data_IF_284209940467
#
_entry.id   IF_284209940467
#
_cell.length_a   1.000
_cell.length_b   1.000
_cell.length_c   1.000
_cell.angle_alpha   90.00
_cell.angle_beta   90.00
_cell.angle_gamma   90.00
#
_symmetry.space_group_name_H-M   'P 1'
#
loop_
_entity.id
_entity.type
_entity.pdbx_description
1 polymer ?
#
# COMPACT_ATOMS: atom_id res chain seq x y z
N UNK A 1 14.40 -6.40 -38.65
CA UNK A 1 14.87 -6.38 -37.37
C UNK A 1 14.16 -7.04 -36.35
N UNK A 2 14.20 -8.08 -35.27
CA UNK A 2 13.26 -8.05 -34.60
C UNK A 2 12.70 -7.15 -34.00
N UNK A 3 11.23 -7.07 -33.83
CA UNK A 3 10.47 -6.61 -32.94
C UNK A 3 10.80 -6.15 -31.37
N UNK A 4 11.71 -7.23 -30.81
CA UNK A 4 12.32 -7.04 -29.94
C UNK A 4 13.33 -6.06 -29.76
N UNK A 5 14.56 -5.91 -31.14
CA UNK A 5 15.19 -5.06 -31.44
C UNK A 5 14.83 -3.32 -31.60
N UNK A 6 13.50 -3.11 -32.59
CA UNK A 6 13.21 -1.62 -32.52
C UNK A 6 12.36 -1.38 -30.88
N UNK A 7 12.35 -2.47 -30.25
CA UNK A 7 11.62 -2.14 -29.21
C UNK A 7 12.43 -1.30 -28.28
N UNK A 8 13.78 -1.92 -28.23
CA UNK A 8 14.89 -1.80 -27.19
C UNK A 8 15.50 0.08 -27.72
N UNK A 9 15.49 0.09 -28.96
CA UNK A 9 16.27 1.23 -29.27
C UNK A 9 14.67 2.38 -28.95
N UNK A 10 13.38 1.91 -29.48
CA UNK A 10 12.53 3.13 -29.06
C UNK A 10 12.69 3.17 -27.18
N UNK A 11 13.23 2.44 -26.67
CA UNK A 11 13.15 2.83 -24.89
C UNK A 11 14.46 3.35 -24.54
N UNK A 12 15.57 3.43 -25.36
CA UNK A 12 17.00 4.47 -25.30
C UNK A 12 16.13 5.90 -26.35
N UNK A 13 15.81 6.11 -27.04
CA UNK A 13 15.42 7.10 -27.78
C UNK A 13 14.22 7.75 -26.58
N UNK A 14 13.09 7.27 -26.00
CA UNK A 14 12.21 7.94 -24.96
C UNK A 14 12.98 8.39 -23.70
N UNK A 15 14.26 7.38 -23.19
CA UNK A 15 14.58 8.19 -22.40
C UNK A 15 15.38 9.48 -22.37
N UNK A 16 15.97 9.90 -23.92
CA UNK A 16 16.33 11.19 -23.92
C UNK A 16 15.58 11.98 -24.46
N UNK A 17 14.39 11.68 -24.53
CA UNK A 17 13.28 12.75 -25.34
C UNK A 17 12.69 13.70 -23.73
N UNK A 18 12.42 15.25 -24.37
CA UNK A 18 12.08 16.06 -23.45
C UNK A 18 10.45 15.96 -23.46
N UNK A 19 9.90 16.79 -22.06
CA UNK A 19 8.45 16.22 -22.19
C UNK A 19 7.55 16.95 -23.08
N UNK A 20 8.05 17.87 -24.07
CA UNK A 20 7.55 18.38 -25.50
C UNK A 20 7.78 17.39 -26.80
N UNK A 21 8.66 16.32 -26.29
CA UNK A 21 8.45 15.26 -27.28
C UNK A 21 7.94 14.17 -26.95
N UNK A 22 7.75 14.05 -25.96
CA UNK A 22 7.29 12.60 -24.83
C UNK A 22 5.98 13.18 -25.96
N UNK A 23 5.18 14.29 -25.38
CA UNK A 23 3.85 14.76 -25.72
C UNK A 23 3.87 14.41 -27.21
N UNK A 24 4.56 14.86 -28.00
CA UNK A 24 3.98 14.80 -29.79
C UNK A 24 4.21 13.24 -29.91
N UNK A 25 5.07 12.59 -29.28
CA UNK A 25 5.16 11.28 -29.88
C UNK A 25 4.17 10.03 -29.36
N UNK A 26 3.26 10.59 -27.81
CA UNK A 26 2.51 10.10 -27.40
C UNK A 26 1.71 9.18 -28.29
N UNK A 27 0.64 9.48 -29.57
CA UNK A 27 -0.08 8.81 -29.50
C UNK A 27 0.76 7.85 -30.50
N UNK A 28 1.73 7.61 -30.53
CA UNK A 28 2.75 6.42 -31.54
C UNK A 28 3.49 5.64 -30.99
N UNK A 29 4.13 6.23 -29.68
CA UNK A 29 4.89 5.55 -28.75
C UNK A 29 4.01 4.86 -27.51
N UNK A 30 3.16 5.61 -26.91
CA UNK A 30 2.34 4.72 -25.82
C UNK A 30 1.92 3.48 -26.05
N UNK A 31 1.40 3.44 -27.36
CA UNK A 31 0.60 1.66 -27.81
C UNK A 31 1.82 0.79 -27.74
N UNK A 32 2.78 1.74 -28.48
CA UNK A 32 4.10 0.77 -28.29
C UNK A 32 5.17 0.43 -27.27
N UNK A 33 5.09 1.21 -26.67
CA UNK A 33 5.58 0.62 -25.09
C UNK A 33 5.08 -0.12 -23.98
N UNK A 34 3.80 -0.11 -24.37
CA UNK A 34 2.31 -0.91 -23.92
C UNK A 34 2.86 -2.35 -23.98
N UNK A 35 2.67 -2.18 -25.04
CA UNK A 35 2.45 -3.42 -25.67
C UNK A 35 3.60 -4.57 -25.57
N UNK A 36 5.22 -3.26 -25.60
CA UNK A 36 6.19 -4.25 -24.90
C UNK A 36 6.57 -4.32 -23.43
N UNK A 37 5.85 -3.90 -22.71
CA UNK A 37 5.65 -4.03 -21.05
C UNK A 37 4.69 -5.26 -21.17
N UNK A 38 4.06 -5.94 -21.63
CA UNK A 38 3.16 -7.16 -21.80
C UNK A 38 3.94 -8.23 -22.11
N UNK A 39 4.90 -8.13 -22.92
CA UNK A 39 5.62 -9.21 -23.65
C UNK A 39 7.35 -9.15 -23.08
N UNK A 40 7.87 -8.41 -22.78
CA UNK A 40 9.44 -8.34 -21.84
C UNK A 40 9.00 -9.52 -21.23
N UNK A 41 9.74 -10.65 -21.30
CA UNK A 41 10.00 -11.52 -19.97
C UNK A 41 11.16 -11.08 -18.72
N UNK A 42 12.05 -10.32 -19.52
CA UNK A 42 13.50 -9.88 -18.77
C UNK A 42 13.29 -8.85 -17.72
N UNK A 43 12.88 -8.94 -16.62
CA UNK A 43 12.44 -8.50 -15.01
C UNK A 43 13.70 -6.79 -15.42
N UNK A 44 14.57 -6.66 -15.77
CA UNK A 44 15.30 -5.22 -15.66
C UNK A 44 14.83 -4.66 -17.14
N UNK A 45 14.76 -4.96 -17.83
CA UNK A 45 13.92 -4.35 -19.43
C UNK A 45 12.67 -4.02 -18.99
N UNK A 46 12.18 -4.78 -17.94
CA UNK A 46 10.65 -4.67 -17.92
C UNK A 46 10.20 -3.36 -16.76
N UNK A 47 11.26 -3.18 -16.11
CA UNK A 47 11.13 -2.50 -15.00
C UNK A 47 11.80 -1.09 -15.78
N UNK A 48 12.68 -0.91 -16.70
CA UNK A 48 13.31 0.15 -17.77
C UNK A 48 11.49 1.32 -17.77
N UNK A 49 11.04 -0.26 -18.54
CA UNK A 49 9.69 0.27 -20.03
C UNK A 49 8.91 0.67 -18.26
N UNK A 50 8.66 -0.03 -17.63
CA UNK A 50 7.65 0.97 -16.28
C UNK A 50 8.19 2.26 -16.08
N UNK A 51 9.43 2.28 -16.09
CA UNK A 51 10.09 3.48 -15.18
C UNK A 51 9.81 4.90 -16.44
N UNK A 52 9.87 4.25 -17.65
CA UNK A 52 10.02 5.06 -18.98
C UNK A 52 8.08 5.66 -18.98
N UNK A 53 7.11 4.76 -19.12
CA UNK A 53 5.71 4.69 -18.95
C UNK A 53 5.15 5.89 -17.87
N UNK A 54 6.05 5.53 -16.17
CA UNK A 54 5.24 6.72 -15.25
C UNK A 54 6.20 7.94 -15.62
N UNK A 55 7.45 7.72 -15.95
CA UNK A 55 8.04 9.55 -15.46
C UNK A 55 7.86 10.18 -16.58
N UNK A 56 7.93 9.81 -17.75
CA UNK A 56 7.99 10.43 -19.15
C UNK A 56 6.45 10.68 -19.66
N UNK A 57 6.05 9.67 -20.05
CA UNK A 57 4.69 9.35 -20.46
C UNK A 57 3.54 9.45 -19.72
N UNK A 58 3.36 9.23 -18.11
CA UNK A 58 2.17 9.60 -17.48
C UNK A 58 1.92 11.04 -17.11
N UNK A 59 2.31 11.64 -17.51
CA UNK A 59 2.84 13.42 -16.79
C UNK A 59 1.77 13.85 -18.30
N UNK A 60 2.18 13.11 -19.38
CA UNK A 60 1.19 13.81 -20.66
C UNK A 60 0.34 13.08 -21.07
N UNK A 61 -0.39 12.21 -20.41
CA UNK A 61 -1.60 11.69 -20.74
C UNK A 61 -2.73 12.82 -19.44
N UNK A 62 -3.76 13.05 -20.45
CA UNK A 62 -5.16 13.92 -19.44
C UNK A 62 -5.68 12.95 -18.22
N UNK A 63 -5.85 13.64 -17.16
CA UNK A 63 -6.45 12.74 -16.45
C UNK A 63 -7.81 12.15 -16.23
N UNK A 64 -8.80 12.57 -17.45
CA UNK A 64 -9.73 11.54 -17.87
C UNK A 64 -9.65 10.60 -18.91
N UNK A 65 -8.32 10.47 -19.56
CA UNK A 65 -7.81 9.31 -20.30
C UNK A 65 -6.81 8.45 -19.59
N UNK A 66 -6.42 9.11 -18.15
CA UNK A 66 -5.78 8.11 -17.43
C UNK A 66 -6.27 6.55 -17.41
N UNK A 67 -7.00 6.44 -16.85
CA UNK A 67 -7.61 5.08 -16.37
C UNK A 67 -7.52 4.41 -17.61
N UNK A 68 -8.09 4.22 -18.78
CA UNK A 68 -8.40 3.90 -19.87
C UNK A 68 -7.19 3.57 -20.95
N UNK A 69 -6.16 4.52 -20.84
CA UNK A 69 -5.16 4.67 -21.93
C UNK A 69 -4.18 3.82 -20.96
N UNK A 70 -3.70 4.44 -19.82
CA UNK A 70 -2.52 3.93 -18.87
C UNK A 70 -2.88 3.24 -17.68
N UNK A 71 -4.14 3.35 -16.32
CA UNK A 71 -3.71 2.65 -15.42
C UNK A 71 -3.76 1.60 -15.42
N UNK A 72 -5.15 0.97 -16.31
CA UNK A 72 -5.89 -0.17 -16.70
C UNK A 72 -5.64 -1.18 -17.55
N UNK A 73 -3.86 -0.51 -17.77
CA UNK A 73 -3.24 -1.59 -18.56
C UNK A 73 -1.70 -1.93 -18.02
N UNK A 74 -1.40 -0.91 -17.39
CA UNK A 74 0.06 -1.11 -16.83
C UNK A 74 0.18 -1.83 -15.34
N UNK A 75 -1.03 -1.42 -14.58
CA UNK A 75 -1.10 -1.78 -13.48
C UNK A 75 -1.36 -3.47 -12.90
N UNK A 76 -2.52 -3.94 -13.90
CA UNK A 76 -2.67 -5.70 -13.70
C UNK A 76 -1.38 -6.17 -13.85
N UNK A 77 -0.02 -5.56 -14.66
CA UNK A 77 0.95 -6.46 -14.93
C UNK A 77 1.82 -5.99 -13.79
N UNK A 78 1.56 -4.88 -13.51
CA UNK A 78 2.57 -4.03 -12.39
C UNK A 78 2.42 -5.10 -10.98
N UNK A 79 1.38 -5.19 -10.72
CA UNK A 79 0.97 -6.54 -9.81
C UNK A 79 1.36 -8.07 -10.26
N UNK A 80 1.38 -8.52 -11.04
CA UNK A 80 1.22 -9.75 -11.33
C UNK A 80 2.94 -9.68 -11.50
N UNK A 81 4.27 -8.54 -12.20
CA UNK A 81 5.54 -8.77 -11.92
C UNK A 81 5.74 -9.06 -10.44
N UNK A 82 4.96 -7.91 -9.78
CA UNK A 82 5.61 -7.97 -8.33
C UNK A 82 5.17 -9.17 -7.76
N UNK A 83 4.26 -9.80 -7.88
CA UNK A 83 3.59 -10.84 -7.52
C UNK A 83 4.56 -12.32 -7.78
N UNK A 84 5.33 -12.11 -8.80
CA UNK A 84 6.05 -13.00 -9.56
C UNK A 84 7.27 -12.72 -8.92
N UNK A 85 8.15 -11.52 -8.73
CA UNK A 85 9.30 -11.78 -7.71
C UNK A 85 9.30 -12.16 -6.33
N UNK A 86 7.99 -11.51 -5.70
CA UNK A 86 7.75 -12.00 -4.32
C UNK A 86 7.52 -13.87 -4.35
N UNK A 87 7.25 -14.25 -5.61
CA UNK A 87 7.21 -15.94 -5.36
C UNK A 87 8.35 -16.17 -5.43
N UNK A 88 9.47 -15.99 -6.45
CA UNK A 88 10.47 -16.31 -6.29
C UNK A 88 11.57 -15.94 -5.41
N UNK A 89 11.59 -15.14 -5.32
CA UNK A 89 11.45 -14.94 -3.72
C UNK A 89 11.61 -15.95 -2.71
N UNK A 90 10.43 -16.36 -2.42
CA UNK A 90 10.07 -16.89 -1.27
C UNK A 90 10.51 -18.47 -2.01
N UNK A 91 10.44 -18.89 -3.13
CA UNK A 91 11.00 -20.69 -3.57
C UNK A 91 12.54 -20.56 -3.16
N UNK A 92 12.96 -19.24 -3.45
CA UNK A 92 14.61 -19.28 -3.33
C UNK A 92 15.46 -19.33 -2.08
N UNK A 93 14.41 -18.88 -1.08
CA UNK A 93 14.80 -18.43 0.00
C UNK A 93 15.01 -20.08 0.95
N UNK A 94 14.58 -20.95 0.85
CA UNK A 94 14.59 -22.28 1.29
C UNK A 94 15.63 -23.25 0.42
N UNK A 95 16.71 -22.56 -0.17
CA UNK A 95 17.92 -23.48 -1.16
C UNK A 95 18.78 -22.32 -0.34
N UNK A 96 18.49 -21.32 -0.07
CA UNK A 96 19.84 -20.73 0.88
C UNK A 96 20.96 -21.29 1.53
N UNK A 97 22.25 -21.36 1.31
CA UNK A 97 23.02 -21.82 1.53
C UNK A 97 24.64 -20.93 1.25
N UNK A 98 25.34 -21.11 2.68
CA UNK A 98 26.45 -20.16 2.08
C UNK A 98 27.24 -19.93 1.29
N UNK A 99 27.21 -21.47 0.23
CA UNK A 99 28.00 -21.59 -0.89
C UNK A 99 27.58 -21.17 -2.18
N UNK A 100 25.78 -20.98 -2.04
CA UNK A 100 25.20 -20.43 -3.43
C UNK A 100 25.19 -18.93 -3.63
N UNK A 101 26.61 -18.15 -3.91
CA UNK A 101 26.72 -16.86 -4.04
C UNK A 101 25.85 -15.86 -5.49
N UNK A 102 25.53 -17.11 -6.60
CA UNK A 102 24.76 -16.43 -7.38
C UNK A 102 23.67 -16.25 -6.87
N UNK A 103 22.88 -17.25 -6.25
CA UNK A 103 21.65 -17.28 -5.39
C UNK A 103 21.22 -15.82 -4.73
N UNK A 104 22.37 -15.70 -4.01
CA UNK A 104 22.29 -14.56 -3.10
C UNK A 104 22.23 -13.66 -3.56
N UNK A 105 23.08 -13.22 -4.91
CA UNK A 105 22.96 -11.65 -5.61
C UNK A 105 21.36 -11.95 -6.89
N UNK A 106 21.11 -13.23 -7.12
CA UNK A 106 19.39 -12.55 -7.73
C UNK A 106 18.67 -12.75 -6.54
N UNK A 107 18.48 -13.22 -5.33
CA UNK A 107 17.66 -12.48 -4.33
C UNK A 107 17.86 -11.51 -3.81
N UNK A 108 19.23 -10.62 -4.03
CA UNK A 108 19.51 -9.24 -3.93
C UNK A 108 18.92 -8.68 -4.96
N UNK A 109 18.89 -8.84 -5.90
CA UNK A 109 18.20 -7.85 -7.08
C UNK A 109 16.91 -8.43 -7.61
N UNK A 110 16.22 -9.35 -6.85
CA UNK A 110 14.74 -9.30 -6.81
C UNK A 110 14.36 -7.97 -5.88
N UNK A 111 14.74 -8.36 -4.33
CA UNK A 111 14.41 -7.60 -3.62
C UNK A 111 14.54 -5.78 -4.20
N UNK A 112 16.18 -5.59 -4.71
CA UNK A 112 15.96 -4.41 -5.17
C UNK A 112 15.42 -3.83 -6.53
N UNK A 113 14.87 -4.66 -7.32
CA UNK A 113 14.16 -4.51 -8.25
C UNK A 113 12.35 -4.39 -7.49
N UNK A 114 12.10 -4.61 -6.34
CA UNK A 114 10.99 -4.43 -5.79
C UNK A 114 11.02 -3.40 -5.10
N UNK A 115 12.01 -2.46 -4.51
CA UNK A 115 12.41 -1.22 -3.80
C UNK A 115 12.08 -0.17 -4.97
N UNK A 116 12.60 -0.69 -6.57
CA UNK A 116 12.36 1.17 -7.43
C UNK A 116 10.89 0.48 -8.20
N UNK A 117 10.26 -1.09 -8.31
CA UNK A 117 8.83 -0.81 -8.46
C UNK A 117 8.04 -0.26 -7.74
N UNK A 118 8.42 0.19 -6.26
CA UNK A 118 7.60 0.92 -5.20
C UNK A 118 8.07 2.82 -5.50
N UNK A 119 9.42 3.07 -5.56
CA UNK A 119 9.21 4.33 -5.78
C UNK A 119 9.18 4.45 -7.50
N UNK A 120 8.71 3.86 -8.45
CA UNK A 120 7.66 4.29 -9.79
C UNK A 120 6.44 4.23 -9.17
N UNK A 121 5.87 3.16 -8.77
CA UNK A 121 4.57 4.21 -8.14
C UNK A 121 4.68 4.88 -7.29
N UNK A 122 5.15 4.91 -5.92
CA UNK A 122 5.32 6.32 -5.62
C UNK A 122 4.82 8.21 -6.17
N UNK A 123 6.32 8.18 -7.20
CA UNK A 123 6.24 8.69 -8.03
C UNK A 123 5.09 8.88 -8.81
N UNK A 124 4.42 8.01 -9.49
CA UNK A 124 2.95 7.94 -9.96
C UNK A 124 2.11 9.01 -9.33
N UNK A 125 1.34 8.22 -8.08
CA UNK A 125 0.43 8.47 -7.28
C UNK A 125 0.67 9.99 -7.19
N UNK A 126 2.30 10.21 -6.56
CA UNK A 126 2.22 11.88 -6.29
C UNK A 126 2.08 12.70 -7.70
N UNK A 127 2.57 12.41 -8.52
CA UNK A 127 2.16 12.98 -10.10
C UNK A 127 0.85 13.44 -10.12
N UNK A 128 -0.47 12.21 -9.93
CA UNK A 128 -1.20 12.47 -9.89
C UNK A 128 -2.43 13.26 -8.99
N UNK A 129 -2.20 12.76 -7.42
CA UNK A 129 -2.00 14.20 -6.66
C UNK A 129 -2.15 15.79 -6.81
N UNK A 130 -1.08 15.41 -7.95
CA UNK A 130 -0.57 17.04 -8.12
C UNK A 130 -1.43 17.29 -8.83
N UNK A 131 -2.43 17.03 -9.79
CA UNK A 131 -3.34 17.24 -11.04
C UNK A 131 -4.38 18.47 -10.52
N UNK A 132 -5.73 17.74 -9.33
CA UNK A 132 -6.41 18.51 -9.17
C UNK A 132 -6.56 18.09 -7.36
N UNK A 133 -7.22 19.35 -7.18
CA UNK A 133 -7.59 19.19 -5.76
C UNK A 133 -8.76 18.27 -5.16
N UNK A 134 -9.90 17.87 -6.11
CA UNK A 134 -10.46 16.79 -5.85
C UNK A 134 -10.37 15.44 -6.95
N UNK A 135 -10.12 14.80 -6.62
CA UNK A 135 -9.97 13.29 -7.69
C UNK A 135 -11.15 12.46 -8.22
N UNK A 136 -11.79 12.52 -8.97
CA UNK A 136 -12.80 11.75 -9.73
C UNK A 136 -12.35 10.33 -9.61
N UNK A 137 -12.80 9.37 -8.41
CA UNK A 137 -12.27 8.25 -8.32
C UNK A 137 -12.48 7.40 -10.10
N UNK A 138 -13.11 7.48 -10.85
CA UNK A 138 -13.61 6.81 -11.78
C UNK A 138 -12.49 7.00 -12.67
N UNK A 139 -11.63 8.21 -12.64
CA UNK A 139 -10.43 8.30 -13.40
C UNK A 139 -8.83 7.53 -12.94
N UNK A 140 -9.60 6.95 -12.12
CA UNK A 140 -8.18 6.63 -11.49
C UNK A 140 -8.79 4.99 -10.46
N UNK A 141 -9.72 4.06 -10.88
CA UNK A 141 -10.84 3.16 -10.29
C UNK A 141 -9.92 2.15 -9.77
N UNK A 142 -8.69 1.64 -10.74
CA UNK A 142 -7.82 0.13 -11.13
C UNK A 142 -6.60 0.62 -10.24
N UNK A 143 -6.33 2.21 -9.43
CA UNK A 143 -4.86 2.77 -8.82
C UNK A 143 -5.04 2.24 -7.36
N UNK A 144 -5.97 2.80 -6.24
CA UNK A 144 -5.81 1.82 -5.05
C UNK A 144 -6.11 0.96 -4.89
N UNK A 145 -6.59 -0.09 -5.67
CA UNK A 145 -6.12 -1.90 -5.23
C UNK A 145 -4.93 -1.79 -5.79
N UNK A 146 -4.84 -1.64 -6.79
CA UNK A 146 -3.59 -2.59 -7.21
C UNK A 146 -2.21 -2.13 -6.15
N UNK A 147 -2.01 -0.66 -5.92
CA UNK A 147 -1.16 -0.37 -5.16
C UNK A 147 -1.33 -0.61 -3.94
N UNK A 148 -2.20 -0.71 -3.16
CA UNK A 148 -2.69 -1.40 -2.33
C UNK A 148 -1.88 -2.60 -1.54
N UNK A 149 -2.30 -3.60 -2.64
CA UNK A 149 -1.96 -5.41 -2.70
C UNK A 149 -0.87 -4.96 -2.89
N UNK A 150 0.10 -4.25 -3.63
CA UNK A 150 1.62 -4.25 -3.68
C UNK A 150 2.07 -4.27 -1.98
N UNK A 151 1.55 -2.95 -1.96
CA UNK A 151 2.06 -1.99 -0.34
C UNK A 151 1.97 -3.37 0.48
N UNK A 152 0.72 -4.50 0.70
CA UNK A 152 0.24 -5.70 1.31
C UNK A 152 1.15 -6.35 1.82
N UNK A 153 1.36 -6.90 0.24
CA UNK A 153 2.66 -8.07 0.14
C UNK A 153 4.30 -7.61 0.25
N UNK A 154 4.53 -6.48 0.57
CA UNK A 154 5.52 -6.20 0.82
C UNK A 154 5.47 -6.23 2.30
N UNK A 155 4.83 -5.71 2.87
CA UNK A 155 5.06 -5.22 4.47
C UNK A 155 4.48 -7.08 4.74
N UNK A 156 3.92 -7.76 4.28
CA UNK A 156 3.77 -9.50 4.94
C UNK A 156 4.87 -9.94 4.65
N UNK A 157 5.47 -9.52 3.54
CA UNK A 157 6.82 -10.30 3.65
C UNK A 157 8.02 -9.06 4.21
N UNK A 158 7.95 -8.26 4.43
CA UNK A 158 8.88 -7.42 5.52
C UNK A 158 8.67 -8.34 6.71
N UNK A 159 7.49 -8.64 7.55
CA UNK A 159 6.95 -9.37 8.96
C UNK A 159 7.43 -10.68 8.77
N UNK A 160 7.55 -11.35 7.92
CA UNK A 160 7.75 -12.56 7.82
C UNK A 160 8.92 -13.55 7.43
N UNK A 161 10.18 -11.96 6.83
CA UNK A 161 11.43 -11.62 6.75
C UNK A 161 12.74 -12.30 7.63
N UNK A 162 12.34 -12.54 8.58
CA UNK A 162 13.52 -12.78 9.69
C UNK A 162 13.44 -14.12 9.78
N UNK A 163 11.87 -14.87 9.22
CA UNK A 163 11.73 -16.41 9.89
C UNK A 163 12.27 -17.20 8.55
N UNK A 164 11.91 -16.13 6.74
CA UNK A 164 11.73 -16.55 5.92
C UNK A 164 13.68 -16.24 5.09
N UNK A 165 14.30 -15.49 5.89
CA UNK A 165 15.85 -16.25 5.81
C UNK A 165 16.80 -16.42 6.53
N UNK A 166 16.07 -16.60 7.46
CA UNK A 166 16.67 -17.42 8.97
C UNK A 166 17.84 -16.75 9.22
N UNK A 167 19.27 -17.57 9.24
CA UNK A 167 20.79 -17.28 9.10
C UNK A 167 21.22 -16.76 8.64
N UNK A 168 20.27 -16.64 7.72
CA UNK A 168 20.69 -15.28 6.27
C UNK A 168 20.54 -14.02 6.33
N UNK A 169 19.49 -14.37 7.41
CA UNK A 169 18.47 -12.22 7.37
C UNK A 169 19.80 -11.45 7.10
N UNK A 170 20.55 -10.99 8.20
CA UNK A 170 21.56 -10.03 7.95
C UNK A 170 22.07 -10.28 6.71
N UNK A 171 22.19 -10.68 5.55
CA UNK A 171 22.41 -10.53 4.22
C UNK A 171 21.52 -9.35 3.39
N UNK A 172 20.44 -9.61 3.91
CA UNK A 172 19.55 -8.55 3.40
C UNK A 172 18.80 -7.46 3.86
N UNK A 173 19.32 -7.19 5.32
CA UNK A 173 19.01 -6.22 6.23
C UNK A 173 18.30 -5.07 5.51
N UNK A 174 19.70 -4.34 4.70
CA UNK A 174 19.28 -3.21 4.26
C UNK A 174 18.40 -3.12 3.29
N UNK A 175 18.62 -4.12 2.61
CA UNK A 175 17.48 -4.38 1.00
C UNK A 175 16.34 -4.56 1.40
N UNK A 176 15.96 -5.08 2.58
CA UNK A 176 14.62 -5.07 3.31
C UNK A 176 14.05 -3.92 4.34
N UNK A 177 15.09 -3.15 4.67
CA UNK A 177 14.87 -1.69 5.23
C UNK A 177 15.03 -0.86 4.14
N UNK A 178 15.28 -0.68 2.87
CA UNK A 178 15.05 0.04 1.81
C UNK A 178 13.60 -0.40 1.10
N UNK A 179 13.16 -1.54 1.28
CA UNK A 179 11.81 -1.95 0.69
C UNK A 179 11.24 -1.86 1.86
N UNK A 180 11.26 -1.91 2.80
CA UNK A 180 9.83 -1.18 4.10
C UNK A 180 9.80 0.61 3.77
N UNK A 181 11.17 1.12 3.82
CA UNK A 181 11.21 2.52 3.87
C UNK A 181 9.77 3.12 2.07
N UNK A 182 10.38 2.45 1.23
CA UNK A 182 9.63 2.58 0.17
C UNK A 182 8.10 2.37 -0.20
N UNK A 183 8.06 1.28 0.80
CA UNK A 183 6.39 0.48 0.89
C UNK A 183 5.83 1.52 1.58
N UNK A 184 6.39 2.46 2.81
CA UNK A 184 5.71 3.26 3.48
C UNK A 184 5.51 4.67 3.12
N UNK A 185 6.79 4.95 1.97
CA UNK A 185 6.69 6.17 1.06
C UNK A 185 5.29 6.16 0.32
N UNK A 186 4.95 4.66 -0.36
CA UNK A 186 3.80 4.58 -1.49
C UNK A 186 2.62 4.52 -0.42
N UNK A 187 2.60 3.79 1.07
CA UNK A 187 1.27 3.93 1.38
C UNK A 187 0.89 5.65 1.72
N UNK A 188 1.80 6.77 2.54
CA UNK A 188 1.60 7.85 2.89
C UNK A 188 0.92 8.08 1.52
N UNK A 189 1.93 8.14 0.27
CA UNK A 189 0.82 9.06 -0.90
C UNK A 189 -0.30 8.32 -1.25
N UNK A 190 -0.52 7.08 -1.32
CA UNK A 190 -1.99 6.64 -1.58
C UNK A 190 -2.78 7.27 -0.87
N UNK A 191 -2.56 7.01 0.62
CA UNK A 191 -3.63 6.95 1.35
C UNK A 191 -3.91 8.85 1.01
N UNK A 192 -2.81 9.90 0.85
CA UNK A 192 -2.91 11.29 0.43
C UNK A 192 -4.17 11.29 -0.98
N UNK A 193 -3.47 10.25 -1.71
CA UNK A 193 -4.68 10.52 -3.11
C UNK A 193 -6.15 10.11 -2.64
N UNK A 194 -6.27 8.95 -1.77
CA UNK A 194 -7.70 8.38 -1.68
C UNK A 194 -8.54 9.62 -0.50
N UNK A 195 -7.44 10.51 0.71
CA UNK A 195 -8.63 11.32 1.10
C UNK A 195 -8.84 12.50 0.12
N UNK A 196 -8.14 12.79 -1.09
CA UNK A 196 -8.28 13.80 -2.37
C UNK A 196 -9.63 13.55 -3.17
N UNK A 197 -9.67 11.83 -2.91
CA UNK A 197 -10.77 11.16 -4.32
C UNK A 197 -12.54 11.38 -3.68
N UNK A 198 -13.31 11.86 -4.93
CA UNK A 198 -14.23 12.06 -4.95
C UNK A 198 -15.00 10.71 -5.55
N UNK A 199 -16.88 10.48 -4.55
CA UNK A 199 -17.22 9.21 -4.98
C UNK A 199 -18.58 9.55 -5.34
N UNK A 200 -18.40 8.96 -7.24
CA UNK A 200 -19.79 10.17 -7.53
C UNK A 200 -20.69 9.04 -6.90
N UNK A 201 -21.56 9.92 -6.30
CA UNK A 201 -23.59 9.64 -6.37
C UNK A 201 -24.25 8.86 -7.40
N UNK A 202 -23.90 8.83 -8.77
CA UNK A 202 -24.48 8.70 -9.69
C UNK A 202 -24.03 7.01 -10.22
N UNK A 203 -22.70 7.21 -9.80
CA UNK A 203 -22.48 5.77 -9.92
C UNK A 203 -22.20 4.74 -8.89
N UNK A 204 -22.82 5.14 -8.30
CA UNK A 204 -23.09 4.55 -6.43
C UNK A 204 -22.20 3.43 -6.30
N UNK A 205 -22.52 2.29 -6.98
CA UNK A 205 -22.24 0.97 -6.10
C UNK A 205 -20.71 0.45 -6.90
N UNK A 206 -20.48 0.93 -8.03
CA UNK A 206 -19.04 0.36 -8.11
C UNK A 206 -18.03 0.85 -7.53
N UNK A 207 -18.28 2.57 -7.47
CA UNK A 207 -17.30 3.35 -6.36
C UNK A 207 -17.51 3.00 -4.70
N UNK A 208 -18.23 2.52 -4.47
CA UNK A 208 -18.66 2.57 -3.45
C UNK A 208 -17.74 1.17 -3.08
N UNK A 209 -18.02 0.35 -4.05
CA UNK A 209 -17.37 -1.35 -3.94
C UNK A 209 -15.85 -1.29 -3.63
N UNK A 210 -15.75 0.04 -4.39
CA UNK A 210 -13.88 0.23 -4.45
C UNK A 210 -13.48 0.58 -3.30
N UNK A 211 -14.36 1.60 -2.79
CA UNK A 211 -13.88 2.30 -1.26
C UNK A 211 -14.15 1.27 -0.04
N UNK A 212 -14.96 0.15 -0.14
CA UNK A 212 -15.18 -0.43 1.16
C UNK A 212 -14.08 -1.74 0.36
N UNK A 213 -13.49 -1.73 -0.46
CA UNK A 213 -12.56 -3.21 -0.50
C UNK A 213 -11.12 -2.27 -0.49
N UNK A 214 -10.89 -0.88 -0.83
CA UNK A 214 -9.58 -0.19 -0.01
C UNK A 214 -9.89 0.25 1.69
N UNK A 215 -10.95 0.23 2.30
CA UNK A 215 -10.74 0.15 3.87
C UNK A 215 -10.41 -1.59 4.01
N UNK A 216 -10.85 -2.80 3.46
CA UNK A 216 -10.88 -3.77 4.21
C UNK A 216 -9.11 -4.39 3.64
N UNK A 217 -8.76 -3.83 2.93
CA UNK A 217 -7.14 -4.09 2.22
C UNK A 217 -6.41 -3.12 3.11
N UNK A 218 -6.84 -2.07 3.53
CA UNK A 218 -6.17 -1.37 4.60
C UNK A 218 -6.15 -1.89 6.05
N UNK A 219 -7.04 -2.30 6.45
CA UNK A 219 -7.63 -3.22 7.59
C UNK A 219 -5.99 -4.50 7.55
N UNK A 220 -5.84 -5.20 6.58
CA UNK A 220 -5.03 -6.45 6.30
C UNK A 220 -3.41 -5.54 6.42
N UNK A 221 -3.70 -4.59 5.84
CA UNK A 221 -2.54 -4.09 6.02
C UNK A 221 -1.69 -3.53 7.09
N UNK A 222 -2.78 -2.93 8.34
CA UNK A 222 -2.81 -2.72 9.47
C UNK A 222 -2.43 -3.42 10.77
N UNK A 223 -3.00 -4.59 9.87
CA UNK A 223 -2.46 -6.25 10.66
C UNK A 223 -1.18 -6.48 10.18
N UNK A 224 -0.74 -6.46 9.21
CA UNK A 224 0.73 -6.55 8.59
C UNK A 224 2.03 -6.54 9.69
N UNK A 225 1.74 -4.71 9.92
CA UNK A 225 2.42 -3.88 10.33
C UNK A 225 1.92 -3.64 11.97
N UNK A 226 1.25 -4.51 12.52
CA UNK A 226 1.10 -4.52 14.17
C UNK A 226 2.51 -5.13 14.62
N UNK A 227 3.69 -5.72 14.05
CA UNK A 227 4.54 -6.37 14.90
C UNK A 227 5.55 -5.81 14.05
N UNK A 228 5.32 -4.77 13.33
CA UNK A 228 6.48 -3.98 12.52
C UNK A 228 6.75 -2.84 13.02
N UNK A 229 5.92 -1.85 12.96
CA UNK A 229 6.08 -0.44 12.92
C UNK A 229 4.68 0.12 13.71
N UNK A 230 4.51 0.38 15.54
CA UNK A 230 3.70 1.24 16.40
C UNK A 230 3.36 2.16 15.49
N UNK A 231 3.79 3.20 15.11
CA UNK A 231 3.55 4.87 14.63
C UNK A 231 2.83 4.75 13.15
N UNK A 232 3.52 3.50 12.13
CA UNK A 232 2.28 3.35 11.05
C UNK A 232 1.30 2.33 11.21
N UNK A 233 1.18 1.36 12.46
CA UNK A 233 -0.12 0.92 13.09
C UNK A 233 -1.00 2.08 13.51
N UNK A 234 -0.58 2.68 14.02
CA UNK A 234 -1.60 3.99 14.52
C UNK A 234 -1.95 4.47 13.69
N UNK A 235 -1.09 5.34 12.86
CA UNK A 235 -1.39 6.01 11.21
C UNK A 235 -2.45 5.63 10.42
N UNK A 236 -2.33 3.80 10.13
CA UNK A 236 -3.33 3.55 9.57
C UNK A 236 -4.71 3.18 9.91
N UNK A 237 -4.45 3.07 11.29
CA UNK A 237 -5.84 2.80 12.18
C UNK A 237 -6.28 4.20 11.92
N UNK A 238 -5.96 5.33 11.96
CA UNK A 238 -6.34 6.39 12.15
C UNK A 238 -7.37 6.55 10.96
N UNK A 239 -6.46 6.51 9.78
CA UNK A 239 -7.25 6.99 8.35
C UNK A 239 -8.34 5.41 8.07
N UNK A 240 -8.34 4.44 8.18
CA UNK A 240 -8.66 3.95 8.67
C UNK A 240 -10.27 4.20 9.15
N UNK A 241 -10.18 4.45 9.88
CA UNK A 241 -11.59 5.40 10.89
C UNK A 241 -12.05 6.30 10.31
N UNK A 242 -11.21 7.35 10.07
CA UNK A 242 -11.26 8.79 9.01
C UNK A 242 -12.49 8.42 7.68
N UNK A 243 -11.99 7.34 7.22
CA UNK A 243 -11.88 7.14 5.87
C UNK A 243 -13.52 6.14 5.62
N UNK A 244 -13.81 5.43 6.59
CA UNK A 244 -15.14 5.10 7.36
C UNK A 244 -16.44 5.78 7.51
N UNK A 245 -15.64 7.16 8.19
CA UNK A 245 -16.76 7.79 8.84
C UNK A 245 -16.91 9.03 7.64
N UNK A 246 -16.10 9.08 6.82
CA UNK A 246 -15.99 10.50 5.19
C UNK A 246 -16.99 9.90 5.01
N UNK A 247 -17.11 7.99 4.09
CA UNK A 247 -17.88 7.90 3.75
C UNK A 247 -19.22 7.05 3.95
N UNK A 248 -19.52 7.49 5.46
CA UNK A 248 -20.32 6.53 6.18
C UNK A 248 -22.00 6.38 5.29
N UNK A 249 -22.47 6.93 4.82
CA UNK A 249 -23.73 6.93 3.83
C UNK A 249 -23.93 6.14 2.71
N UNK A 250 -22.60 6.21 2.29
CA UNK A 250 -22.43 5.04 0.92
C UNK A 250 -22.35 3.86 1.31
N UNK A 251 -21.51 3.71 2.23
CA UNK A 251 -20.09 2.27 2.90
C UNK A 251 -21.45 1.31 3.97
N UNK A 252 -22.28 2.01 4.18
CA UNK A 252 -23.22 1.62 5.71
C UNK A 252 -23.57 0.07 5.39
N UNK A 253 -24.32 -0.38 4.46
CA UNK A 253 -24.49 -1.64 4.35
C UNK A 253 -23.66 -2.75 4.18
N UNK A 254 -22.67 -2.15 3.04
CA UNK A 254 -21.88 -2.68 2.44
C UNK A 254 -20.18 -3.25 2.81
N UNK A 255 -19.84 -2.00 4.08
CA UNK A 255 -18.58 -2.55 4.99
C UNK A 255 -19.09 -3.32 5.82
N UNK A 256 -17.49 -4.33 6.25
CA UNK A 256 -17.73 -5.13 7.01
C UNK A 256 -17.72 -4.83 8.48
N UNK A 257 -18.56 -4.24 9.48
CA UNK A 257 -18.06 -3.80 10.76
C UNK A 257 -17.71 -4.27 11.69
N UNK A 258 -18.02 -5.59 11.62
CA UNK A 258 -17.84 -6.57 12.66
C UNK A 258 -15.97 -6.64 12.48
N UNK A 259 -15.63 -6.73 11.16
CA UNK A 259 -14.18 -6.84 11.14
C UNK A 259 -13.33 -5.77 11.66
N UNK A 260 -13.73 -4.67 11.93
CA UNK A 260 -13.29 -3.29 12.14
C UNK A 260 -13.23 -3.30 14.08
N UNK A 261 -14.35 -3.59 14.03
CA UNK A 261 -14.83 -3.79 15.60
C UNK A 261 -13.86 -4.39 16.39
N UNK A 262 -13.79 -5.86 15.98
CA UNK A 262 -13.00 -7.04 16.07
C UNK A 262 -11.25 -6.68 16.23
N UNK A 263 -10.96 -6.50 14.94
CA UNK A 263 -9.58 -5.92 14.67
C UNK A 263 -8.75 -5.03 16.06
N UNK A 264 -9.85 -3.84 16.39
CA UNK A 264 -9.49 -2.66 17.41
C UNK A 264 -9.98 -3.84 18.52
N UNK A 265 -10.49 -4.52 19.08
CA UNK A 265 -10.78 -5.51 20.13
C UNK A 265 -9.59 -5.84 20.03
N UNK A 266 -8.77 -6.60 19.51
CA UNK A 266 -7.82 -7.73 19.56
C UNK A 266 -6.44 -6.27 19.47
N UNK A 267 -6.59 -5.40 19.28
CA UNK A 267 -5.55 -4.48 19.26
C UNK A 267 -5.18 -4.08 20.52
N UNK A 268 -6.33 -4.02 21.35
CA UNK A 268 -6.47 -3.71 22.57
C UNK A 268 -6.09 -4.57 23.57
N UNK A 269 -6.88 -6.10 22.82
CA UNK A 269 -6.46 -6.80 24.06
C UNK A 269 -5.05 -7.37 23.95
N UNK A 270 -3.95 -7.17 22.64
CA UNK A 270 -2.60 -7.32 22.91
C UNK A 270 -1.92 -6.41 23.02
N UNK A 271 -2.35 -5.20 23.05
CA UNK A 271 -1.51 -4.08 23.70
C UNK A 271 -1.85 -3.64 25.67
N UNK A 272 -3.33 -4.32 26.28
CA UNK A 272 -3.20 -4.56 27.41
C UNK A 272 -2.48 -5.84 28.06
N UNK A 273 -2.41 -6.48 27.00
CA UNK A 273 -1.70 -8.05 27.73
C UNK A 273 -0.55 -7.76 27.42
N UNK A 274 0.36 -7.58 26.54
CA UNK A 274 1.99 -6.72 26.58
C UNK A 274 2.12 -5.90 27.64
N UNK A 275 1.11 -4.49 28.32
CA UNK A 275 1.54 -3.86 29.29
C UNK A 275 1.67 -4.88 30.90
N UNK A 276 0.48 -5.77 30.74
CA UNK A 276 0.54 -6.41 31.89
C UNK A 276 2.25 -7.61 32.22
N UNK A 277 2.58 -7.98 31.07
CA UNK A 277 3.69 -8.55 31.30
C UNK A 277 4.97 -8.28 31.28
N UNK A 278 4.98 -6.67 31.12
CA UNK A 278 5.96 -5.52 30.97
C UNK A 278 6.00 -5.39 32.03
N UNK A 279 4.67 -4.75 33.30
CA UNK A 279 4.31 -4.51 34.60
C UNK A 279 4.97 -5.92 35.58
N UNK A 280 4.68 -6.87 35.27
CA UNK A 280 5.23 -8.41 35.75
C UNK A 280 5.97 -8.43 36.36
N UNK A 281 7.23 -8.03 34.51
CA UNK A 281 8.34 -7.88 34.26
C UNK A 281 9.31 -7.59 35.60
N UNK A 282 9.25 -5.93 35.00
CA UNK A 282 9.74 -4.56 35.60
C UNK A 282 9.53 -4.58 37.47
N UNK A 283 8.03 -5.57 38.08
CA UNK A 283 8.11 -6.04 39.32
C UNK A 283 9.15 -6.96 40.04
N UNK A 284 9.45 -7.92 39.19
CA UNK A 284 10.60 -9.34 39.36
C UNK A 284 12.30 -8.59 39.22
N UNK A 285 11.96 -7.55 38.15
CA UNK A 285 13.51 -7.45 38.32
C UNK A 285 14.21 -6.06 39.26
N UNK A 286 13.56 -5.92 40.31
CA UNK A 286 13.51 -4.88 41.05
C UNK A 286 14.37 -3.62 41.36
N UNK A 287 14.56 -3.22 39.05
CA UNK A 287 14.79 -2.22 38.88
C UNK A 287 14.11 -1.08 38.20
N UNK A 288 14.46 -0.26 38.83
CA UNK A 288 14.13 1.42 38.14
C UNK A 288 14.77 1.75 37.44
N UNK A 289 14.15 2.01 35.85
CA UNK A 289 13.83 2.27 34.98
C UNK A 289 15.45 2.48 34.06
N UNK A 290 15.42 2.02 32.83
CA UNK A 290 14.66 3.20 31.85
C UNK A 290 13.93 2.80 30.60
N UNK A 291 14.54 1.25 30.20
CA UNK A 291 14.13 0.85 28.67
C UNK A 291 12.59 0.36 28.67
N UNK A 292 12.60 -0.84 29.51
CA UNK A 292 10.92 -1.91 30.15
C UNK A 292 9.90 -0.50 30.07
N UNK A 293 10.30 0.31 31.08
CA UNK A 293 9.54 1.55 31.25
C UNK A 293 8.99 2.05 30.29
N UNK A 294 9.94 2.58 29.49
CA UNK A 294 9.58 3.49 28.08
C UNK A 294 8.62 2.39 27.23
N UNK A 295 8.97 1.16 27.24
CA UNK A 295 8.15 0.29 26.34
C UNK A 295 6.72 0.30 26.89
N UNK A 296 6.81 -0.47 28.28
CA UNK A 296 5.71 0.20 28.91
C UNK A 296 4.60 1.51 28.53
N UNK A 297 4.90 2.58 28.91
CA UNK A 297 4.26 3.67 28.37
C UNK A 297 3.98 3.48 26.91
N UNK A 298 4.70 3.20 26.13
CA UNK A 298 4.10 3.32 24.56
C UNK A 298 3.66 2.39 24.39
N UNK A 299 3.13 0.72 24.84
CA UNK A 299 2.54 0.08 24.68
C UNK A 299 1.10 1.16 25.53
N UNK A 300 1.30 1.30 26.68
CA UNK A 300 -0.04 1.99 27.59
C UNK A 300 -0.91 3.18 26.73
N UNK A 301 0.25 3.70 26.07
CA UNK A 301 -0.24 4.81 24.91
C UNK A 301 -1.23 4.05 23.92
N UNK A 302 -0.60 3.25 22.86
CA UNK A 302 -1.53 3.03 22.16
C UNK A 302 -2.50 2.03 22.42
N UNK A 303 -2.52 1.22 23.30
CA UNK A 303 -3.92 0.24 24.01
C UNK A 303 -5.25 1.52 24.36
N UNK A 304 -4.53 2.79 25.16
CA UNK A 304 -5.57 3.95 24.72
C UNK A 304 -6.09 4.20 23.52
N UNK A 305 -4.96 4.40 22.34
CA UNK A 305 -5.49 5.28 21.80
C UNK A 305 -6.20 4.09 20.54
N UNK A 306 -6.31 2.54 20.76
CA UNK A 306 -7.39 1.89 20.06
C UNK A 306 -8.31 1.64 21.22
N UNK A 307 -8.31 2.09 22.31
CA UNK A 307 -10.22 1.91 23.11
C UNK A 307 -10.90 3.40 22.71
N UNK A 308 -9.99 4.58 22.74
CA UNK A 308 -10.62 5.63 22.18
C UNK A 308 -11.16 5.42 20.59
N UNK A 309 -10.09 4.87 19.97
CA UNK A 309 -10.44 4.50 18.76
C UNK A 309 -11.80 3.82 18.12
N UNK A 310 -11.85 2.65 19.27
CA UNK A 310 -13.27 2.08 19.35
C UNK A 310 -14.45 2.85 19.70
N UNK A 311 -14.35 3.47 21.02
CA UNK A 311 -15.47 4.35 21.92
C UNK A 311 -15.91 5.63 20.60
N UNK A 312 -15.03 6.12 19.69
CA UNK A 312 -15.59 7.28 18.26
C UNK A 312 -16.22 6.32 17.21
N UNK A 313 -15.39 5.13 16.79
CA UNK A 313 -16.00 4.41 15.91
C UNK A 313 -17.74 3.99 16.08
N UNK A 314 -17.88 3.62 17.64
CA UNK A 314 -19.42 2.87 17.95
C UNK A 314 -19.93 4.30 18.38
N UNK A 315 -19.93 5.44 19.00
CA UNK A 315 -20.57 5.92 19.26
C UNK A 315 -21.25 7.07 17.85
N UNK A 316 -20.38 7.54 17.11
CA UNK A 316 -20.39 7.91 15.58
C UNK A 316 -21.94 6.75 14.89
N UNK A 317 -21.41 5.55 15.09
CA UNK A 317 -22.46 4.40 14.78
C UNK A 317 -24.02 4.73 15.18
N UNK A 318 -23.87 4.78 16.43
CA UNK A 318 -24.76 4.47 17.74
C UNK A 318 -25.94 5.94 17.16
N UNK A 319 -25.41 7.16 16.99
CA UNK A 319 -25.97 8.61 17.24
C UNK A 319 -26.90 8.31 15.54
N UNK A 320 -26.58 7.32 14.95
CA UNK A 320 -27.11 7.62 13.25
C UNK A 320 -28.27 6.34 13.19
N UNK A 321 -28.38 5.17 13.99
CA UNK A 321 -29.02 4.27 13.88
C UNK A 321 -30.03 4.16 14.66
N UNK A 322 -30.56 4.99 15.56
CA UNK A 322 -31.78 5.13 16.25
C UNK A 322 -32.48 6.55 15.55
N UNK A 323 -33.44 6.40 15.49
CA UNK A 323 -34.06 7.52 14.75
C UNK A 323 -33.84 8.69 16.02
N UNK A 324 -34.09 9.98 14.96
CA UNK A 324 -33.75 11.18 16.04
C UNK A 324 -34.87 11.05 17.14
N UNK A 325 -34.83 11.15 18.34
CA UNK A 325 -35.44 11.15 19.58
C UNK A 325 -36.50 12.78 19.18
N UNK A 326 -37.60 12.19 18.74
CA UNK A 326 -38.02 13.35 17.66
C UNK A 326 -39.32 13.19 17.51
N UNK A 327 -40.21 12.09 17.70
CA UNK A 327 -41.99 12.27 17.59
C UNK A 327 -42.44 12.50 19.40
N UNK A 328 -42.19 13.21 19.74
CA UNK A 328 -42.94 13.40 21.55
C UNK A 328 -44.02 14.56 21.23
N UNK A 329 -45.02 14.63 19.89
CA UNK A 329 -46.38 15.42 19.49
C UNK A 329 -46.86 14.58 19.46
N UNK A 330 -47.46 13.50 19.70
CA UNK A 330 -48.80 13.45 20.50
C UNK A 330 -49.26 13.64 22.13
N UNK A 331 -49.70 14.40 22.30
CA UNK A 331 -50.85 14.89 23.40
C UNK A 331 -51.15 16.01 22.65
#
# INVERSE_FOLDING_TARGET
>A
MSQSEEALSLLAEAEAWCPEECLRHLPAALPRLLSLYQVIDNWSQRLGVLRILMEKFLPQIHLSELEQTFSSKVLPKTVEFFDVLLYEISSHAEQLTSQNEELHMTMKNHIQTMVLVLEALTGCVRHICGLQETLPLDYVHSLPLSILHIIKKTYIHCKNSESLYSEYFCLFSDLLQSLFKEAYALQKQIMEMIEIVSVNSCAADESVAVMVSVIHILLEICSAVSSIDRALHANTWKFIIRQSLKHKSQIKNSLKHSDILCSLCEDILFSFQSCLQLAEQMKCSGTQESTDYKLFQRMNKLCRFFANSLQHYTKVRANNWLPPEGDKTLL
#
